data_IF_174297983746
#
_entry.id   IF_174297983746
#
_cell.length_a   1.000
_cell.length_b   1.000
_cell.length_c   1.000
_cell.angle_alpha   90.00
_cell.angle_beta   90.00
_cell.angle_gamma   90.00
#
_symmetry.space_group_name_H-M   'P 1'
#
loop_
_entity.id
_entity.type
_entity.pdbx_description
1 polymer ?
#
# COMPACT_ATOMS: atom_id res chain seq x y z
N UNK A 1 29.27 -5.19 7.06
CA UNK A 1 28.10 -5.22 7.38
C UNK A 1 27.53 -3.56 8.00
N UNK A 2 26.88 -3.15 7.19
CA UNK A 2 26.10 -1.60 7.13
C UNK A 2 25.40 -1.79 8.45
N UNK A 3 24.52 -0.50 8.76
CA UNK A 3 23.89 -0.71 9.50
C UNK A 3 22.34 -0.77 9.26
N UNK A 4 21.64 -0.77 9.96
CA UNK A 4 20.25 -1.24 9.68
C UNK A 4 19.52 0.31 9.69
N UNK A 5 18.49 0.19 9.17
CA UNK A 5 17.99 1.44 9.09
C UNK A 5 16.72 1.38 9.60
N UNK A 6 16.48 2.80 10.00
CA UNK A 6 15.68 2.94 11.28
C UNK A 6 14.33 4.08 10.89
N UNK A 7 13.31 3.46 11.71
CA UNK A 7 12.19 3.88 11.35
C UNK A 7 10.79 3.32 10.58
N UNK A 8 10.19 3.46 11.08
CA UNK A 8 8.38 2.66 10.47
C UNK A 8 8.19 2.59 9.07
N UNK A 9 7.61 1.91 8.85
CA UNK A 9 7.27 1.48 7.24
C UNK A 9 6.58 2.69 7.03
N UNK A 10 6.12 3.24 5.86
CA UNK A 10 5.75 4.90 5.16
C UNK A 10 6.11 5.93 5.78
N UNK A 11 7.35 5.94 6.81
CA UNK A 11 7.90 7.23 7.37
C UNK A 11 9.09 7.45 6.73
N UNK A 12 8.71 8.37 5.82
CA UNK A 12 9.92 9.80 5.66
C UNK A 12 10.15 11.16 5.61
N UNK A 13 11.92 10.38 6.20
CA UNK A 13 11.99 12.27 6.46
C UNK A 13 12.87 13.45 5.14
N UNK A 14 12.00 14.38 5.41
CA UNK A 14 12.22 15.19 4.60
C UNK A 14 13.30 16.28 4.46
N UNK A 15 14.46 16.05 4.19
CA UNK A 15 15.69 17.13 4.51
C UNK A 15 15.74 18.48 3.61
N UNK A 16 15.31 19.77 4.43
CA UNK A 16 15.08 21.24 3.35
C UNK A 16 15.43 22.13 4.35
N UNK A 17 15.70 23.09 3.42
CA UNK A 17 16.02 24.48 3.90
C UNK A 17 15.16 24.95 4.57
N UNK A 18 14.76 25.28 6.22
CA UNK A 18 14.06 25.36 7.20
C UNK A 18 12.95 27.00 6.37
N UNK A 19 13.20 28.02 5.61
CA UNK A 19 13.08 29.18 5.49
C UNK A 19 12.11 28.58 3.86
N UNK A 20 12.77 27.45 3.07
CA UNK A 20 12.01 27.02 1.67
C UNK A 20 11.08 26.23 2.22
N UNK A 21 10.91 25.64 3.48
CA UNK A 21 9.94 24.17 3.56
C UNK A 21 8.71 25.47 3.68
N UNK A 22 8.61 26.39 4.69
CA UNK A 22 7.31 27.34 4.67
C UNK A 22 7.01 27.99 3.40
N UNK A 23 7.56 28.18 2.23
CA UNK A 23 7.60 28.73 1.37
C UNK A 23 6.67 28.01 0.61
N UNK A 24 6.24 28.40 -0.85
CA UNK A 24 5.31 27.36 -1.46
C UNK A 24 6.19 26.64 -2.46
N UNK A 25 7.17 26.18 -2.62
CA UNK A 25 7.91 24.99 -2.79
C UNK A 25 8.37 24.14 -1.74
N UNK A 26 8.05 24.31 -0.64
CA UNK A 26 8.39 23.66 0.45
C UNK A 26 6.84 23.13 0.82
N UNK A 27 5.81 23.87 0.56
CA UNK A 27 4.26 23.48 0.20
C UNK A 27 4.00 22.63 -0.39
N UNK A 28 4.33 23.06 -1.56
CA UNK A 28 3.82 21.69 -3.00
C UNK A 28 4.68 20.52 -2.56
N UNK A 29 5.63 20.28 -1.88
CA UNK A 29 6.19 18.84 -1.55
C UNK A 29 5.55 18.51 -0.47
N UNK A 30 5.43 19.17 0.72
CA UNK A 30 4.45 18.22 1.52
C UNK A 30 3.06 18.72 1.08
N UNK A 31 1.96 19.01 0.35
CA UNK A 31 0.97 18.42 -0.59
C UNK A 31 0.89 17.08 -1.30
N UNK A 32 2.74 17.18 -2.11
CA UNK A 32 2.29 15.43 -2.51
C UNK A 32 2.19 14.71 -1.53
N UNK A 33 3.12 14.59 -1.03
CA UNK A 33 3.47 13.62 0.70
C UNK A 33 2.17 13.60 1.46
N UNK A 34 1.19 14.37 1.59
CA UNK A 34 -0.18 14.37 2.31
C UNK A 34 -1.11 13.72 0.99
N UNK A 35 -0.83 12.85 1.04
CA UNK A 35 -1.78 11.88 0.60
C UNK A 35 -2.71 10.39 1.37
N UNK A 36 -3.69 10.67 1.14
CA UNK A 36 -4.11 9.37 1.81
C UNK A 36 -4.39 7.96 1.22
N UNK A 37 -4.39 6.76 2.56
CA UNK A 37 -4.76 6.07 1.90
C UNK A 37 -6.41 5.36 1.25
N UNK A 38 -6.31 5.42 -0.20
CA UNK A 38 -7.63 4.79 -1.09
C UNK A 38 -8.22 3.91 -0.53
N UNK A 39 -9.72 4.39 -0.14
CA UNK A 39 -10.89 3.53 0.61
C UNK A 39 -10.73 3.13 1.74
N UNK A 40 -10.24 4.16 2.64
CA UNK A 40 -10.54 3.95 4.06
C UNK A 40 -11.88 4.92 4.43
N UNK A 41 -12.73 4.56 5.27
CA UNK A 41 -13.53 5.18 5.81
C UNK A 41 -13.49 6.84 6.54
N UNK A 42 -11.95 6.90 7.31
CA UNK A 42 -11.63 8.16 7.96
C UNK A 42 -10.12 8.06 6.89
N UNK A 43 -10.14 9.47 6.74
CA UNK A 43 -8.49 9.60 6.20
C UNK A 43 -7.71 9.56 6.91
N UNK A 44 -6.80 8.37 6.27
CA UNK A 44 -5.93 8.14 6.58
C UNK A 44 -4.42 8.73 6.02
N UNK A 45 -3.22 9.25 6.64
CA UNK A 45 -1.68 9.66 5.53
C UNK A 45 -1.37 8.59 5.29
N UNK A 46 -0.99 8.50 3.58
CA UNK A 46 -0.39 7.34 2.98
C UNK A 46 1.29 7.34 3.94
N UNK A 47 2.06 8.51 4.37
CA UNK A 47 2.86 8.54 4.71
C UNK A 47 3.18 9.56 5.87
N UNK A 48 3.92 9.31 7.05
CA UNK A 48 4.11 9.98 8.24
C UNK A 48 5.17 10.85 7.88
N UNK A 49 5.46 11.82 7.58
CA UNK A 49 5.97 12.89 7.04
C UNK A 49 6.93 13.47 8.42
N UNK A 50 8.11 13.44 8.58
CA UNK A 50 9.63 14.08 9.44
C UNK A 50 9.73 14.92 8.36
N UNK A 51 10.37 15.68 9.45
CA UNK A 51 10.80 17.17 8.40
C UNK A 51 12.13 17.92 9.47
N UNK A 52 13.60 17.96 8.27
CA UNK A 52 14.73 18.24 9.29
C UNK A 52 15.26 18.90 8.17
N UNK A 53 16.50 20.49 8.86
CA UNK A 53 17.21 21.11 7.92
C UNK A 53 18.45 20.55 7.79
N UNK A 54 19.31 21.38 6.63
CA UNK A 54 20.00 19.89 6.25
C UNK A 54 21.36 19.86 7.28
N UNK A 55 21.43 21.27 7.86
CA UNK A 55 22.43 21.73 8.97
C UNK A 55 22.03 20.02 10.05
N UNK A 56 20.63 20.07 10.57
CA UNK A 56 20.71 19.03 11.35
C UNK A 56 19.93 17.78 11.14
N UNK A 57 20.63 17.60 9.84
CA UNK A 57 20.97 16.43 9.18
C UNK A 57 21.80 14.92 9.43
N UNK A 58 22.12 14.77 10.63
CA UNK A 58 23.00 14.04 11.65
C UNK A 58 23.23 12.82 11.06
N UNK A 59 24.05 12.11 11.77
CA UNK A 59 24.15 10.68 11.20
C UNK A 59 23.14 9.51 12.06
N UNK A 60 22.18 9.98 12.81
CA UNK A 60 21.33 9.27 13.44
C UNK A 60 20.31 9.69 12.19
N UNK A 61 19.81 10.71 11.74
CA UNK A 61 18.61 11.05 11.04
C UNK A 61 19.37 10.25 9.60
N UNK A 62 20.50 10.28 9.60
CA UNK A 62 20.80 9.52 7.92
C UNK A 62 20.71 8.10 7.93
N UNK A 63 20.35 7.59 8.94
CA UNK A 63 19.70 5.84 9.15
C UNK A 63 18.04 6.07 8.83
N UNK A 64 17.86 6.65 8.50
CA UNK A 64 16.03 6.85 8.11
C UNK A 64 15.83 6.06 7.34
N UNK A 65 14.86 5.20 6.44
CA UNK A 65 14.20 4.13 5.96
C UNK A 65 14.25 4.73 4.39
N UNK A 66 13.36 5.86 4.55
CA UNK A 66 12.90 6.93 3.56
C UNK A 66 13.34 7.88 4.01
N UNK A 67 14.20 9.08 2.71
CA UNK A 67 14.70 9.75 2.84
C UNK A 67 14.33 11.10 1.53
N UNK A 68 13.67 12.36 1.52
CA UNK A 68 13.99 13.25 0.44
C UNK A 68 14.45 14.46 0.76
N UNK A 69 15.90 14.38 -0.03
CA UNK A 69 16.35 15.79 0.17
C UNK A 69 15.92 16.49 -1.05
N UNK A 70 15.86 17.76 -0.40
CA UNK A 70 15.29 19.33 -1.58
C UNK A 70 16.82 19.90 -1.80
N UNK A 71 17.21 19.62 -2.95
CA UNK A 71 17.85 20.02 -2.95
C UNK A 71 17.94 21.30 -4.14
N UNK A 72 17.90 22.58 -3.79
CA UNK A 72 17.73 23.95 -4.96
C UNK A 72 19.08 24.60 -4.54
N UNK A 73 19.50 24.91 -5.82
CA UNK A 73 21.19 25.77 -6.39
C UNK A 73 20.84 25.99 -7.47
N UNK A 74 21.64 27.36 -8.11
CA UNK A 74 21.20 27.97 -9.31
C UNK A 74 22.42 27.39 -9.99
N UNK A 75 23.23 26.42 -9.91
CA UNK A 75 24.66 25.39 -10.70
C UNK A 75 23.77 24.65 -11.32
N UNK A 76 22.09 24.17 -10.87
CA UNK A 76 21.72 23.13 -11.86
C UNK A 76 20.59 24.03 -13.46
N UNK A 77 20.56 23.19 -14.40
CA UNK A 77 20.07 23.69 -15.22
C UNK A 77 18.97 23.32 -15.79
N UNK A 78 18.42 22.51 -14.83
CA UNK A 78 16.79 21.78 -15.14
C UNK A 78 16.95 20.85 -13.60
N UNK A 79 15.34 20.92 -12.91
CA UNK A 79 14.62 19.88 -12.53
C UNK A 79 15.16 18.94 -12.89
N UNK A 80 15.40 17.32 -11.69
CA UNK A 80 15.51 16.09 -11.98
C UNK A 80 15.52 15.53 -10.73
N UNK A 81 14.93 14.43 -10.71
CA UNK A 81 15.09 13.51 -9.83
C UNK A 81 16.15 12.55 -9.84
N UNK A 82 17.03 12.60 -8.74
CA UNK A 82 18.51 11.33 -8.06
C UNK A 82 18.24 11.14 -6.89
N UNK A 83 18.38 9.39 -7.30
CA UNK A 83 18.02 8.43 -6.24
C UNK A 83 19.15 7.64 -6.15
N UNK A 84 18.95 6.77 -4.54
CA UNK A 84 20.29 5.98 -4.36
C UNK A 84 19.29 5.26 -3.40
N UNK A 85 20.07 3.91 -3.28
CA UNK A 85 19.84 2.72 -2.19
C UNK A 85 21.15 2.51 -1.02
N UNK A 86 20.90 2.18 -0.10
CA UNK A 86 21.13 1.79 1.11
C UNK A 86 22.69 2.23 0.88
N UNK A 87 22.73 3.75 1.12
CA UNK A 87 23.32 4.80 1.23
C UNK A 87 24.24 4.62 2.33
N UNK A 88 23.37 4.79 3.59
CA UNK A 88 24.07 4.68 5.08
C UNK A 88 23.88 3.60 5.66
N UNK A 89 22.62 3.25 5.67
CA UNK A 89 21.70 1.81 6.21
C UNK A 89 20.84 1.20 5.46
N UNK A 90 20.59 -0.21 5.43
CA UNK A 90 19.81 -1.17 4.44
C UNK A 90 18.61 -1.32 5.33
N UNK A 91 17.49 -1.72 4.79
CA UNK A 91 17.42 -1.26 3.26
C UNK A 91 16.87 0.36 3.44
N UNK A 92 17.33 1.12 2.49
CA UNK A 92 16.97 2.27 2.49
C UNK A 92 17.06 2.70 0.98
N UNK A 93 16.38 4.10 0.97
CA UNK A 93 15.89 4.86 -0.26
C UNK A 93 15.97 6.29 -0.30
N UNK A 94 17.03 6.74 -0.92
CA UNK A 94 16.86 7.91 -0.86
C UNK A 94 16.49 9.19 -2.60
N UNK A 95 15.80 9.65 -2.03
CA UNK A 95 15.50 10.79 -3.52
C UNK A 95 15.70 12.25 -2.83
N UNK A 96 16.89 12.64 -3.86
CA UNK A 96 16.81 14.03 -4.07
C UNK A 96 16.33 14.41 -5.40
N UNK A 97 16.09 15.78 -4.66
CA UNK A 97 15.05 16.53 -5.83
C UNK A 97 15.93 17.75 -6.12
N UNK A 98 16.70 17.47 -7.00
CA UNK A 98 17.39 18.63 -7.79
C UNK A 98 16.52 19.60 -8.44
N UNK A 99 16.83 21.24 -8.17
CA UNK A 99 16.47 22.37 -9.19
C UNK A 99 17.18 23.48 -9.05
N UNK A 100 16.94 24.48 -10.08
CA UNK A 100 17.41 25.32 -10.24
C UNK A 100 17.58 26.49 -9.29
N UNK A 101 15.98 26.84 -8.41
CA UNK A 101 15.10 27.55 -8.57
C UNK A 101 14.15 27.03 -7.43
N UNK A 102 13.67 27.84 -6.90
CA UNK A 102 12.33 27.07 -5.92
C UNK A 102 11.03 26.98 -6.80
N UNK A 103 11.15 28.18 -8.01
CA UNK A 103 9.50 28.18 -8.71
C UNK A 103 9.57 26.64 -9.57
N UNK A 104 11.20 26.18 -10.25
CA UNK A 104 11.24 25.00 -11.21
C UNK A 104 11.34 23.86 -9.62
N UNK A 105 11.45 23.96 -8.99
CA UNK A 105 10.80 22.93 -7.91
C UNK A 105 9.73 22.16 -7.46
N UNK A 106 9.07 23.88 -7.56
CA UNK A 106 7.55 23.83 -7.01
C UNK A 106 6.68 23.36 -8.08
N UNK A 107 6.72 23.56 -9.43
CA UNK A 107 6.06 22.81 -10.81
C UNK A 107 7.05 21.75 -10.81
N UNK A 108 8.49 21.49 -10.56
CA UNK A 108 8.40 19.86 -10.72
C UNK A 108 7.99 18.71 -10.29
N UNK A 109 7.54 18.97 -8.98
CA UNK A 109 7.15 17.88 -7.74
C UNK A 109 5.63 17.86 -7.72
N UNK A 110 5.10 19.35 -8.10
CA UNK A 110 3.58 19.75 -8.65
C UNK A 110 2.85 18.03 -9.71
N UNK A 111 3.71 18.67 -11.21
CA UNK A 111 3.94 17.65 -12.15
C UNK A 111 4.10 15.97 -11.99
N UNK A 112 4.99 16.19 -11.16
CA UNK A 112 5.26 14.59 -10.73
C UNK A 112 4.98 14.02 -9.41
N UNK A 113 4.04 14.30 -9.15
CA UNK A 113 3.54 14.15 -7.64
C UNK A 113 3.41 12.51 -7.83
N UNK A 114 2.81 11.88 -8.77
CA UNK A 114 2.15 10.25 -8.58
C UNK A 114 3.96 9.77 -8.36
N UNK A 115 4.53 10.40 -9.42
CA UNK A 115 6.28 9.37 -9.32
C UNK A 115 6.46 9.76 -7.97
N UNK A 116 6.77 10.58 -7.22
CA UNK A 116 7.14 10.89 -6.14
C UNK A 116 6.75 9.69 -5.28
N UNK A 117 5.04 9.87 -4.93
CA UNK A 117 4.38 8.61 -4.18
C UNK A 117 4.44 7.27 -4.48
N UNK A 118 4.94 6.89 -5.81
CA UNK A 118 4.57 5.91 -6.51
C UNK A 118 6.12 5.18 -5.52
N UNK A 119 7.36 6.15 -6.18
CA UNK A 119 8.34 5.53 -5.48
C UNK A 119 8.61 5.37 -4.60
N UNK A 120 8.14 5.83 -3.25
CA UNK A 120 8.12 5.08 -1.78
C UNK A 120 7.47 4.17 -1.52
N UNK A 121 6.50 4.04 -2.06
CA UNK A 121 4.81 3.16 -1.97
C UNK A 121 5.57 1.92 -2.31
N UNK A 122 6.51 1.74 -3.90
CA UNK A 122 7.12 0.96 -4.42
C UNK A 122 8.59 0.02 -3.91
N UNK A 123 8.77 1.38 -2.93
CA UNK A 123 10.05 0.70 -2.12
C UNK A 123 9.35 -0.06 -0.63
N UNK A 124 8.95 0.68 0.00
CA UNK A 124 7.81 -0.12 1.13
C UNK A 124 7.01 -1.83 0.71
N UNK A 125 6.66 -1.56 -0.65
CA UNK A 125 6.01 -3.01 -1.20
C UNK A 125 7.11 -3.93 -1.45
N UNK A 126 8.38 -3.31 -1.93
CA UNK A 126 9.26 -4.60 -2.18
C UNK A 126 9.95 -4.94 -0.81
N UNK A 127 10.03 -4.17 0.07
CA UNK A 127 10.46 -4.41 1.76
C UNK A 127 9.42 -5.48 2.25
N UNK A 128 8.19 -5.40 1.99
CA UNK A 128 7.43 -6.41 2.73
C UNK A 128 7.19 -7.59 1.59
N UNK A 129 7.51 -7.78 0.47
CA UNK A 129 7.48 -8.99 -0.15
C UNK A 129 9.03 -9.81 0.04
N UNK A 130 9.76 -8.69 0.40
CA UNK A 130 11.24 -9.39 0.65
C UNK A 130 11.40 -10.22 2.07
N UNK A 131 10.36 -9.75 3.04
CA UNK A 131 10.26 -9.90 4.27
C UNK A 131 9.19 -11.29 4.51
N UNK A 132 8.19 -11.03 3.26
CA UNK A 132 7.36 -12.39 2.95
C UNK A 132 7.97 -13.53 2.28
N UNK A 133 8.94 -13.33 1.46
CA UNK A 133 10.00 -14.55 0.72
C UNK A 133 11.09 -14.58 2.02
N UNK A 134 11.29 -14.56 2.54
CA UNK A 134 12.14 -15.02 3.81
C UNK A 134 11.34 -15.66 5.10
N UNK A 135 10.32 -14.79 5.42
CA UNK A 135 8.70 -16.08 6.11
C UNK A 135 7.68 -15.47 5.72
N UNK A 136 6.78 -16.31 5.25
CA UNK A 136 5.54 -16.94 5.07
C UNK A 136 4.95 -17.96 5.28
N UNK A 137 3.17 -18.29 5.60
CA UNK A 137 2.96 -19.51 5.84
C UNK A 137 3.17 -20.44 4.60
N UNK A 138 3.42 -21.38 4.74
CA UNK A 138 3.98 -22.57 3.41
C UNK A 138 2.51 -23.29 3.44
N UNK A 139 1.93 -23.45 4.72
CA UNK A 139 0.54 -24.28 4.40
C UNK A 139 -0.45 -23.27 3.73
N UNK A 140 -0.27 -22.54 3.51
CA UNK A 140 -1.21 -21.40 2.65
C UNK A 140 -1.09 -21.34 1.30
N UNK A 141 0.41 -21.17 1.14
CA UNK A 141 1.20 -21.55 0.08
C UNK A 141 1.26 -22.51 -0.55
N UNK A 142 0.87 -23.38 -0.24
CA UNK A 142 0.62 -24.78 -0.68
C UNK A 142 -0.77 -25.34 -1.28
N UNK A 143 -1.69 -24.84 -0.53
CA UNK A 143 -3.15 -24.74 -0.70
C UNK A 143 -3.43 -24.15 -1.33
N UNK A 144 -2.93 -22.70 -1.67
CA UNK A 144 -3.30 -22.16 -2.68
C UNK A 144 -2.96 -22.26 -3.94
N UNK A 145 -1.70 -22.86 -4.18
CA UNK A 145 -1.06 -23.14 -5.16
C UNK A 145 -2.09 -24.68 -5.64
N UNK A 146 -2.28 -25.31 -4.95
CA UNK A 146 -3.33 -26.55 -4.92
C UNK A 146 -4.53 -26.65 -5.61
N UNK A 147 -5.29 -25.53 -5.20
CA UNK A 147 -6.48 -24.93 -5.34
C UNK A 147 -7.45 -24.25 -6.92
N UNK A 148 -5.94 -23.58 -6.57
CA UNK A 148 -6.00 -22.43 -7.43
C UNK A 148 -5.08 -21.93 -8.57
N UNK A 149 -3.81 -22.77 -8.42
CA UNK A 149 -2.70 -22.78 -9.25
C UNK A 149 -1.81 -21.63 -9.43
N UNK A 150 -2.43 -20.78 -8.22
CA UNK A 150 -2.04 -19.32 -8.16
C UNK A 150 -0.77 -19.33 -6.53
N UNK A 151 0.57 -18.28 -7.24
CA UNK A 151 1.71 -18.87 -5.93
C UNK A 151 0.82 -17.21 -5.16
N UNK A 152 1.50 -17.50 -4.30
CA UNK A 152 0.39 -16.19 -3.09
C UNK A 152 1.74 -16.91 -2.00
N UNK A 153 1.77 -15.40 -1.07
CA UNK A 153 2.91 -15.00 0.19
C UNK A 153 1.81 -14.60 1.38
N UNK A 154 1.75 -15.19 2.05
CA UNK A 154 0.81 -14.42 3.50
C UNK A 154 1.86 -14.54 4.67
N UNK A 155 1.85 -13.33 5.53
CA UNK A 155 2.26 -13.45 7.27
C UNK A 155 2.06 -14.84 7.80
N UNK A 156 3.17 -15.39 8.35
CA UNK A 156 2.72 -16.86 8.69
C UNK A 156 1.86 -16.16 10.02
N UNK A 157 1.48 -15.29 10.62
CA UNK A 157 0.38 -14.75 11.42
C UNK A 157 -0.81 -15.27 11.45
N UNK A 158 -0.74 -15.10 9.78
CA UNK A 158 -2.56 -15.79 9.57
C UNK A 158 -2.30 -17.47 9.85
N UNK A 159 -2.79 -18.05 10.44
CA UNK A 159 -2.09 -19.53 10.87
C UNK A 159 -3.68 -19.74 11.02
N UNK A 160 -5.41 -19.18 11.26
CA UNK A 160 -6.07 -20.12 11.27
C UNK A 160 -6.52 -20.01 9.54
N UNK A 161 -6.84 -20.93 9.49
CA UNK A 161 -7.53 -21.48 7.82
C UNK A 161 -8.64 -22.12 7.98
N UNK A 162 -9.58 -22.08 6.78
CA UNK A 162 -11.08 -22.67 6.52
C UNK A 162 -10.97 -23.29 4.76
N UNK A 163 -11.45 -23.75 4.14
CA UNK A 163 -11.28 -24.18 3.13
C UNK A 163 -13.07 -24.57 2.52
N UNK A 164 -13.16 -23.89 1.68
CA UNK A 164 -14.69 -23.98 1.32
C UNK A 164 -14.34 -24.88 -0.50
N UNK A 165 -15.70 -25.32 -0.73
CA UNK A 165 -15.79 -25.11 -2.44
C UNK A 165 -15.03 -23.78 -3.21
N UNK A 166 -14.18 -24.04 -4.03
CA UNK A 166 -13.50 -22.80 -4.92
C UNK A 166 -12.93 -22.00 -4.03
N UNK A 167 -12.81 -22.23 -2.62
CA UNK A 167 -12.62 -21.22 -1.43
C UNK A 167 -11.13 -21.40 -0.47
N UNK A 168 -10.67 -20.43 -0.18
CA UNK A 168 -9.76 -20.58 0.61
C UNK A 168 -9.84 -19.22 1.58
N UNK A 169 -9.56 -19.71 2.78
CA UNK A 169 -9.67 -18.41 3.88
C UNK A 169 -8.35 -18.74 4.92
N UNK A 170 -7.58 -18.06 5.08
CA UNK A 170 -6.20 -17.42 6.28
C UNK A 170 -6.13 -16.14 6.81
N UNK A 171 -6.42 -16.41 8.35
CA UNK A 171 -7.26 -15.32 9.19
C UNK A 171 -6.03 -15.30 10.72
N UNK A 172 -5.39 -13.90 11.19
CA UNK A 172 -4.92 -13.94 12.47
C UNK A 172 -5.46 -14.45 13.58
N UNK A 173 -6.83 -14.34 13.79
CA UNK A 173 -7.94 -14.65 14.65
C UNK A 173 -7.16 -13.61 16.08
N UNK A 174 -6.72 -12.07 15.80
CA UNK A 174 -5.75 -11.56 16.32
C UNK A 174 -7.77 -10.25 17.63
N UNK A 175 -7.24 -9.97 18.71
CA UNK A 175 -8.35 -9.86 19.38
C UNK A 175 -8.74 -8.03 19.48
N UNK A 176 -7.49 -7.44 18.39
CA UNK A 176 -7.64 -5.92 18.43
C UNK A 176 -7.74 -5.75 16.87
N UNK A 177 -6.83 -6.23 16.07
CA UNK A 177 -7.03 -6.36 14.86
C UNK A 177 -6.93 -7.31 13.60
N UNK A 178 -7.48 -8.18 12.99
CA UNK A 178 -7.66 -9.39 12.64
C UNK A 178 -7.28 -8.81 10.94
N UNK A 179 -6.10 -9.48 10.75
CA UNK A 179 -5.93 -9.29 8.96
C UNK A 179 -6.44 -11.19 8.16
N UNK A 180 -7.25 -10.79 7.24
CA UNK A 180 -7.60 -12.00 6.57
C UNK A 180 -7.81 -11.88 5.43
N UNK A 181 -6.99 -12.99 4.60
CA UNK A 181 -7.00 -13.27 3.42
C UNK A 181 -8.35 -14.16 2.97
N UNK A 182 -8.34 -14.00 1.63
CA UNK A 182 -9.48 -14.91 1.30
C UNK A 182 -9.43 -15.01 -0.55
N UNK A 183 -9.02 -15.94 -1.02
CA UNK A 183 -8.97 -16.24 -2.39
C UNK A 183 -10.35 -17.09 -2.80
N UNK A 184 -11.08 -17.03 -4.27
CA UNK A 184 -12.02 -17.79 -4.80
C UNK A 184 -11.58 -17.71 -5.85
N UNK A 185 -12.99 -18.70 -6.97
CA UNK A 185 -12.54 -19.13 -7.93
C UNK A 185 -13.60 -19.34 -8.29
N UNK A 186 -14.36 -18.59 -9.67
CA UNK A 186 -15.47 -18.98 -10.44
C UNK A 186 -15.98 -19.01 -11.51
N UNK A 187 -16.35 -19.75 -12.59
CA UNK A 187 -16.45 -19.71 -13.76
C UNK A 187 -16.79 -17.96 -14.36
N UNK A 188 -15.32 -17.67 -15.30
CA UNK A 188 -15.65 -16.71 -16.19
C UNK A 188 -16.85 -16.92 -17.31
N UNK A 189 -17.71 -16.01 -17.55
CA UNK A 189 -18.79 -15.98 -18.18
C UNK A 189 -19.54 -15.18 -19.38
N UNK A 190 -18.80 -13.85 -18.99
CA UNK A 190 -18.59 -12.78 -20.06
C UNK A 190 -18.03 -11.13 -19.85
N UNK A 191 -17.56 -9.94 -20.19
CA UNK A 191 -16.91 -9.31 -19.68
C UNK A 191 -17.92 -8.21 -18.16
N UNK A 192 -19.15 -8.91 -18.23
CA UNK A 192 -20.17 -8.25 -17.09
C UNK A 192 -19.43 -8.76 -16.04
N UNK A 193 -18.47 -9.61 -16.04
CA UNK A 193 -17.78 -10.15 -14.95
C UNK A 193 -16.41 -9.15 -14.44
N UNK A 194 -16.35 -8.05 -14.95
CA UNK A 194 -15.53 -7.16 -14.65
C UNK A 194 -16.22 -5.51 -14.38
N UNK A 195 -17.42 -5.81 -14.19
CA UNK A 195 -18.32 -4.57 -13.50
C UNK A 195 -18.38 -4.54 -11.87
N UNK A 196 -18.45 -3.47 -11.40
CA UNK A 196 -18.54 -3.23 -10.07
C UNK A 196 -20.15 -3.99 -9.24
N UNK A 197 -20.87 -4.44 -10.00
CA UNK A 197 -21.73 -5.20 -9.62
C UNK A 197 -22.02 -6.06 -9.60
N UNK A 198 -21.12 -6.69 -10.66
CA UNK A 198 -21.01 -8.04 -10.32
C UNK A 198 -19.95 -8.43 -9.51
N UNK A 199 -19.19 -7.93 -9.10
CA UNK A 199 -17.70 -7.88 -7.91
C UNK A 199 -19.09 -7.86 -6.56
N UNK A 200 -19.64 -6.87 -6.65
CA UNK A 200 -20.46 -6.78 -5.29
C UNK A 200 -20.92 -8.06 -5.15
N UNK A 201 -21.66 -8.89 -6.14
CA UNK A 201 -22.84 -9.79 -6.22
C UNK A 201 -22.53 -11.08 -5.73
N UNK A 202 -21.05 -11.10 -6.78
CA UNK A 202 -20.04 -12.49 -6.20
C UNK A 202 -19.54 -12.56 -4.80
N UNK A 203 -19.07 -11.44 -4.46
CA UNK A 203 -18.31 -11.19 -3.21
C UNK A 203 -18.99 -11.69 -2.37
N UNK A 204 -20.63 -11.10 -2.15
CA UNK A 204 -21.30 -11.34 -1.37
C UNK A 204 -22.24 -12.88 -0.86
N UNK A 205 -22.20 -13.53 -2.10
CA UNK A 205 -22.63 -14.34 -2.47
C UNK A 205 -21.90 -15.81 -1.77
N UNK A 206 -20.05 -15.66 -2.14
CA UNK A 206 -19.31 -15.92 -1.50
C UNK A 206 -18.65 -16.12 -0.29
N UNK A 207 -19.04 -14.82 0.45
CA UNK A 207 -18.85 -14.88 1.80
C UNK A 207 -20.00 -15.35 2.76
N UNK A 208 -21.36 -14.82 2.63
CA UNK A 208 -22.44 -15.60 2.67
C UNK A 208 -22.22 -17.12 2.80
N UNK A 209 -22.10 -18.46 1.75
CA UNK A 209 -21.89 -19.22 1.77
C UNK A 209 -20.71 -19.76 2.64
N UNK A 210 -19.61 -19.18 2.83
CA UNK A 210 -17.94 -19.59 3.61
C UNK A 210 -17.43 -18.61 4.82
N UNK A 211 -18.59 -17.29 5.02
CA UNK A 211 -18.11 -16.89 6.25
C UNK A 211 -19.25 -16.21 6.61
N UNK A 212 -19.95 -16.85 7.28
CA UNK A 212 -21.60 -16.38 8.04
C UNK A 212 -21.10 -16.50 9.12
N UNK A 213 -21.93 -15.15 9.83
CA UNK A 213 -21.49 -14.68 10.90
C UNK A 213 -22.30 -15.47 12.08
N UNK A 214 -22.27 -15.45 13.14
CA UNK A 214 -22.45 -16.38 14.56
C UNK A 214 -23.84 -16.68 14.49
N UNK A 215 -25.15 -16.39 13.49
CA UNK A 215 -27.01 -16.20 13.61
C UNK A 215 -26.77 -16.81 12.17
N UNK A 216 -27.97 -17.09 11.92
CA UNK A 216 -28.56 -17.08 10.95
C UNK A 216 -28.65 -15.85 10.14
N UNK A 217 -28.63 -15.95 8.80
CA UNK A 217 -28.67 -14.57 8.04
C UNK A 217 -27.59 -13.35 7.91
N UNK A 218 -26.51 -13.72 9.13
CA UNK A 218 -25.35 -13.09 9.20
C UNK A 218 -24.22 -13.75 8.00
N UNK A 219 -23.69 -12.43 7.74
CA UNK A 219 -22.83 -12.39 6.99
C UNK A 219 -21.83 -11.39 6.56
N UNK A 220 -20.60 -11.35 6.07
CA UNK A 220 -19.48 -10.60 5.62
C UNK A 220 -20.17 -10.20 4.15
N UNK A 221 -20.71 -8.77 4.31
CA UNK A 221 -21.22 -7.97 3.52
C UNK A 221 -20.17 -6.63 2.81
N UNK A 222 -20.28 -6.48 1.65
CA UNK A 222 -19.69 -5.87 0.73
C UNK A 222 -20.20 -3.95 1.03
N UNK A 223 -20.19 -2.94 1.50
CA UNK A 223 -20.65 -1.96 1.46
C UNK A 223 -20.15 -1.42 0.08
N UNK A 224 -21.62 -1.37 -0.38
CA UNK A 224 -21.86 -1.09 -2.12
C UNK A 224 -21.12 0.57 -2.22
N UNK A 225 -21.84 1.73 -1.26
CA UNK A 225 -21.39 3.20 -2.04
C UNK A 225 -19.97 3.07 -1.76
N UNK A 226 -19.28 2.54 -0.71
CA UNK A 226 -17.98 2.79 -0.41
C UNK A 226 -17.04 1.81 -1.31
N UNK A 227 -17.48 1.47 -2.35
CA UNK A 227 -16.55 0.14 -3.27
C UNK A 227 -16.30 1.18 -4.49
N UNK A 228 -14.69 1.33 -3.99
CA UNK A 228 -13.96 1.78 -5.90
C UNK A 228 -13.78 0.65 -6.29
N UNK A 229 -13.76 0.98 -7.70
CA UNK A 229 -13.53 -0.26 -8.53
C UNK A 229 -12.87 0.37 -9.78
N UNK A 230 -10.99 -0.04 -9.71
CA UNK A 230 -10.66 0.80 -11.09
C UNK A 230 -9.96 -0.44 -11.66
N UNK A 231 -9.29 -0.50 -13.09
CA UNK A 231 -8.79 -1.43 -13.86
C UNK A 231 -7.19 -1.22 -13.54
N UNK A 232 -6.34 -2.31 -13.56
CA UNK A 232 -4.80 -2.59 -13.53
C UNK A 232 -4.24 -3.62 -14.25
N UNK A 233 -3.08 -3.33 -14.54
CA UNK A 233 -2.55 -4.73 -15.25
C UNK A 233 -1.41 -5.38 -14.02
N UNK A 234 -1.28 -6.82 -13.93
CA UNK A 234 -0.92 -7.34 -13.03
C UNK A 234 -0.03 -8.62 -14.18
N UNK A 235 1.65 -8.63 -13.85
CA UNK A 235 1.84 -9.66 -14.72
C UNK A 235 1.70 -9.56 -16.17
N UNK A 236 1.29 -8.15 -16.79
CA UNK A 236 1.04 -8.04 -18.03
C UNK A 236 -0.47 -8.03 -18.58
N UNK A 237 -1.11 -9.00 -17.44
CA UNK A 237 -2.48 -9.02 -17.74
C UNK A 237 -3.99 -8.58 -16.96
N UNK A 238 -4.75 -8.25 -17.77
CA UNK A 238 -6.01 -7.76 -17.01
C UNK A 238 -6.26 -7.50 -15.89
N UNK A 239 -6.24 -6.82 -14.92
CA UNK A 239 -7.04 -7.27 -13.63
C UNK A 239 -8.16 -6.32 -13.30
N UNK A 240 -8.80 -6.38 -12.13
CA UNK A 240 -9.78 -5.28 -11.31
C UNK A 240 -9.26 -4.99 -10.00
N UNK A 241 -9.19 -4.08 -9.45
CA UNK A 241 -9.02 -3.91 -8.10
C UNK A 241 -10.03 -3.25 -7.55
N UNK A 242 -10.80 -3.20 -6.86
CA UNK A 242 -11.56 -3.06 -6.17
C UNK A 242 -10.80 -3.09 -4.48
N UNK A 243 -11.53 -1.75 -3.79
CA UNK A 243 -11.07 -1.00 -2.28
C UNK A 243 -12.36 -0.95 -2.23
N UNK A 244 -12.36 -1.27 -0.38
CA UNK A 244 -13.62 -0.58 0.03
C UNK A 244 -13.93 -1.21 1.58
N UNK A 245 -14.98 -1.03 1.88
CA UNK A 245 -15.72 -1.73 3.08
C UNK A 245 -15.96 -2.76 3.26
N UNK A 246 -16.19 -3.71 4.12
CA UNK A 246 -16.96 -4.76 4.36
C UNK A 246 -17.36 -4.65 6.02
N UNK A 247 -18.90 -4.96 6.32
CA UNK A 247 -19.10 -5.04 7.77
C UNK A 247 -19.74 -6.57 7.24
N UNK A 248 -19.89 -7.00 8.80
CA UNK A 248 -20.80 -8.42 9.08
C UNK A 248 -22.23 -7.60 9.11
N UNK A 249 -23.08 -8.44 8.05
CA UNK A 249 -24.84 -7.88 8.08
C UNK A 249 -25.15 -8.60 9.90
N UNK A 250 -25.78 -7.52 10.38
CA UNK A 250 -26.42 -8.03 11.85
C UNK A 250 -25.31 -7.71 12.80
N UNK A 251 -23.82 -7.27 12.28
CA UNK A 251 -23.47 -7.34 13.52
C UNK A 251 -22.30 -5.72 13.54
N UNK A 252 -21.97 -5.20 14.27
CA UNK A 252 -20.90 -4.07 14.17
C UNK A 252 -19.54 -4.16 13.64
N UNK A 253 -19.28 -5.25 13.35
CA UNK A 253 -18.10 -6.12 12.77
C UNK A 253 -17.94 -5.20 11.52
N UNK A 254 -16.49 -4.58 11.01
CA UNK A 254 -16.21 -4.34 9.67
C UNK A 254 -14.86 -3.84 9.53
N UNK A 255 -14.44 -3.31 8.57
CA UNK A 255 -13.21 -3.06 8.25
C UNK A 255 -12.76 -2.94 6.69
N UNK A 256 -11.60 -2.45 6.09
CA UNK A 256 -11.15 -2.17 4.77
C UNK A 256 -10.95 -3.42 4.04
N UNK A 257 -10.59 -3.64 2.63
CA UNK A 257 -10.69 -4.63 1.96
C UNK A 257 -10.18 -3.87 0.85
N UNK A 258 -9.17 -4.53 0.18
CA UNK A 258 -8.51 -4.67 -1.74
C UNK A 258 -8.43 -6.30 -1.68
N UNK A 259 -9.46 -6.15 -2.78
CA UNK A 259 -9.68 -7.38 -3.69
C UNK A 259 -8.30 -7.08 -5.55
N UNK A 260 -8.52 -8.43 -5.61
CA UNK A 260 -7.92 -7.75 -7.00
C UNK A 260 -8.95 -9.25 -7.69
N UNK A 261 -9.60 -8.94 -9.22
CA UNK A 261 -9.87 -9.86 -9.46
C UNK A 261 -8.95 -9.92 -10.97
N UNK A 262 -8.40 -11.50 -11.39
CA UNK A 262 -8.01 -11.51 -12.91
C UNK A 262 -8.81 -13.09 -13.53
#
# INVERSE_FOLDING_TARGET
FGATSSGRAYEILVVVDPAMWERPAGRALYDVLDTDVPGLPQSERSFRMMYTSPANYDATLKLIRNIIIADVQDIYTQPKFKYAKDVYASPQTILTIQAPDEASFETFVTENKQTIIDFFTRAEMNRQIAQLERKHNDYVSTKVKSMFDCDVWVPAELSSTKQGENFFWAGTNAATADQNFVIYSFPYRDKNTFTKEYFVQMRDSVMKANIPGAKEGMYMATDTLMTDVRPLNIQGEYALEARGLWRMKGDFMGGPYVSHRR
#
